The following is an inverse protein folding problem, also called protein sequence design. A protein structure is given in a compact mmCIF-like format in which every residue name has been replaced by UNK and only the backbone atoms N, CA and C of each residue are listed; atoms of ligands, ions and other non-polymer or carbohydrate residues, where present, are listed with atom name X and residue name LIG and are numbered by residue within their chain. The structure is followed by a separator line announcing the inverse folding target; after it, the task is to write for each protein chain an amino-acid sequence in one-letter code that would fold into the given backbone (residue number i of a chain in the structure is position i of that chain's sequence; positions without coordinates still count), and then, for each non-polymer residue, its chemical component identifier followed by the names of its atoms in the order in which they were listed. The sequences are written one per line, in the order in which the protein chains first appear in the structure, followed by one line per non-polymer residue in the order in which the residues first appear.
data_IF_964901854609
#
_entry.id   IF_964901854609
#
_cell.length_a   1.000
_cell.length_b   1.000
_cell.length_c   1.000
_cell.angle_alpha   90.00
_cell.angle_beta   90.00
_cell.angle_gamma   90.00
#
_symmetry.space_group_name_H-M   'P 1'
#
loop_
_entity.id
_entity.type
_entity.pdbx_description
1 polymer ?
#
# COMPACT_ATOMS: atom_id res chain seq x y z
N UNK A 1 0.87 -41.94 48.19
CA UNK A 1 2.14 -41.05 47.87
C UNK A 1 1.86 -39.71 48.63
N UNK A 2 2.79 -39.32 49.61
CA UNK A 2 2.56 -38.23 50.83
C UNK A 2 2.43 -37.00 50.24
N UNK A 3 1.32 -36.26 50.72
CA UNK A 3 0.86 -34.77 50.63
C UNK A 3 1.91 -34.02 49.86
N UNK A 4 3.55 -33.98 50.46
CA UNK A 4 4.25 -33.42 50.19
C UNK A 4 4.74 -33.45 48.92
N UNK A 5 4.74 -35.09 47.83
CA UNK A 5 5.22 -35.09 46.52
C UNK A 5 3.93 -34.71 45.91
N UNK A 6 2.95 -34.83 46.68
CA UNK A 6 1.65 -33.88 45.67
C UNK A 6 1.59 -32.73 45.42
N UNK A 7 1.77 -32.00 46.32
CA UNK A 7 2.35 -30.41 46.61
C UNK A 7 3.46 -30.25 45.64
N UNK A 8 4.49 -30.78 45.24
CA UNK A 8 5.78 -30.74 44.62
C UNK A 8 5.18 -30.96 43.29
N UNK A 9 4.65 -32.25 43.10
CA UNK A 9 4.40 -32.20 41.49
C UNK A 9 3.05 -31.15 41.02
N UNK A 10 2.42 -30.60 42.11
CA UNK A 10 1.47 -29.80 41.35
C UNK A 10 1.51 -28.38 40.89
N UNK A 11 3.17 -27.72 42.32
CA UNK A 11 4.19 -27.24 42.20
C UNK A 11 5.03 -26.93 41.11
N UNK A 12 4.93 -27.98 40.13
CA UNK A 12 6.24 -28.24 39.23
C UNK A 12 5.52 -28.00 38.13
N UNK A 13 3.81 -28.52 37.86
CA UNK A 13 3.07 -28.09 37.14
C UNK A 13 2.68 -26.90 36.65
N UNK A 14 2.58 -25.98 37.76
CA UNK A 14 2.49 -24.81 37.71
C UNK A 14 3.61 -24.00 37.52
N UNK A 15 4.58 -23.98 37.50
CA UNK A 15 5.97 -23.62 36.99
C UNK A 15 5.98 -23.59 35.13
N UNK A 16 5.67 -24.49 34.81
CA UNK A 16 5.56 -24.90 33.35
C UNK A 16 4.75 -24.44 31.92
N UNK A 17 3.86 -23.61 33.28
CA UNK A 17 2.65 -23.06 32.67
C UNK A 17 2.70 -21.59 32.24
N UNK A 18 3.74 -21.57 31.36
CA UNK A 18 4.07 -20.17 30.95
C UNK A 18 4.09 -20.63 29.58
N UNK A 19 3.15 -21.12 28.77
CA UNK A 19 2.72 -20.65 27.15
C UNK A 19 1.02 -21.94 26.99
N UNK A 20 -0.23 -21.48 27.48
CA UNK A 20 -1.19 -22.04 27.29
C UNK A 20 -1.41 -22.61 25.69
N UNK A 21 -1.23 -23.61 25.27
CA UNK A 21 -1.64 -24.38 24.31
C UNK A 21 -2.51 -24.91 24.36
N UNK A 22 -3.47 -25.62 23.16
CA UNK A 22 -4.54 -25.90 23.03
C UNK A 22 -4.49 -28.16 23.76
N UNK A 23 -2.72 -27.87 23.82
CA UNK A 23 -2.37 -29.40 24.60
C UNK A 23 -3.03 -29.67 25.98
N UNK A 24 -2.85 -28.63 26.55
CA UNK A 24 -2.87 -28.82 28.33
C UNK A 24 -4.63 -28.99 28.91
N UNK A 25 -5.46 -28.77 27.69
CA UNK A 25 -6.75 -29.31 28.31
C UNK A 25 -6.89 -30.21 27.88
N UNK A 26 -6.53 -30.98 26.80
CA UNK A 26 -6.87 -32.39 26.65
C UNK A 26 -5.68 -33.18 27.95
N UNK A 27 -4.47 -32.94 28.40
CA UNK A 27 -4.00 -33.39 29.46
C UNK A 27 -4.52 -33.37 30.72
N UNK A 28 -5.17 -32.25 30.95
CA UNK A 28 -5.92 -31.95 32.08
C UNK A 28 -7.38 -32.82 32.31
N UNK A 29 -7.94 -33.29 31.20
CA UNK A 29 -9.01 -33.98 31.21
C UNK A 29 -8.44 -35.34 31.15
N UNK A 30 -7.63 -35.65 30.64
CA UNK A 30 -6.68 -37.02 30.55
C UNK A 30 -6.70 -37.22 32.26
N UNK A 31 -6.27 -36.52 32.83
CA UNK A 31 -5.79 -36.70 34.70
C UNK A 31 -6.78 -36.44 35.28
N UNK A 32 -8.06 -35.82 35.14
CA UNK A 32 -9.47 -35.55 35.91
C UNK A 32 -9.73 -37.37 35.40
N UNK A 33 -9.93 -37.79 34.46
CA UNK A 33 -10.72 -39.17 33.89
C UNK A 33 -9.82 -40.05 34.74
N UNK A 34 -8.13 -40.21 34.56
CA UNK A 34 -7.63 -40.86 35.77
C UNK A 34 -7.67 -40.67 36.66
N UNK A 35 -8.87 -39.45 37.58
CA UNK A 35 -8.98 -39.53 39.25
C UNK A 35 -7.44 -39.15 39.58
N UNK A 36 -6.76 -38.26 39.27
CA UNK A 36 -5.70 -37.91 39.18
C UNK A 36 -5.92 -36.50 40.27
N UNK A 37 -6.66 -35.85 39.82
CA UNK A 37 -7.11 -34.57 39.86
C UNK A 37 -8.83 -34.41 39.60
N UNK A 38 -9.22 -33.37 40.65
CA UNK A 38 -10.82 -33.28 40.22
C UNK A 38 -11.41 -32.65 39.50
N UNK A 39 -12.78 -32.62 39.26
CA UNK A 39 -13.14 -32.07 38.55
C UNK A 39 -13.49 -29.98 38.26
N UNK A 40 -13.21 -29.88 40.32
CA UNK A 40 -13.18 -28.52 40.89
C UNK A 40 -11.44 -27.75 40.52
N UNK A 41 -10.74 -28.67 40.73
CA UNK A 41 -9.54 -28.63 40.37
C UNK A 41 -8.71 -28.22 39.23
N UNK A 42 -9.32 -29.08 37.90
CA UNK A 42 -9.16 -28.07 36.39
C UNK A 42 -10.23 -27.48 36.17
N UNK A 43 -10.96 -27.22 36.74
CA UNK A 43 -11.72 -25.79 36.36
C UNK A 43 -11.13 -24.98 36.84
N UNK A 44 -10.40 -24.43 37.87
CA UNK A 44 -9.70 -24.03 38.77
C UNK A 44 -8.67 -23.18 38.15
N UNK A 45 -7.73 -24.53 37.42
CA UNK A 45 -6.36 -24.41 36.89
C UNK A 45 -7.23 -23.84 35.36
N UNK A 46 -7.87 -24.15 34.49
CA UNK A 46 -8.65 -23.74 33.21
C UNK A 46 -8.89 -21.86 33.68
N UNK A 47 -9.63 -22.08 34.80
CA UNK A 47 -9.88 -19.94 34.75
C UNK A 47 -8.69 -19.48 35.45
N UNK A 48 -7.96 -19.91 36.39
CA UNK A 48 -6.69 -19.33 36.48
C UNK A 48 -5.46 -19.67 35.29
N UNK A 49 -5.42 -20.27 34.17
CA UNK A 49 -4.92 -19.93 33.08
C UNK A 49 -5.43 -19.53 31.91
N UNK A 50 -6.94 -19.07 32.22
CA UNK A 50 -7.50 -18.19 31.50
C UNK A 50 -7.24 -16.83 31.96
N UNK A 51 -7.44 -16.07 33.27
CA UNK A 51 -7.22 -14.87 34.20
C UNK A 51 -5.59 -15.22 33.69
N UNK A 52 -4.79 -16.20 34.19
CA UNK A 52 -3.55 -15.39 33.42
C UNK A 52 -2.77 -15.31 31.78
N UNK A 53 -3.42 -15.67 31.10
CA UNK A 53 -3.86 -15.57 29.80
C UNK A 53 -3.90 -14.24 29.72
N UNK A 54 -5.32 -14.22 30.23
CA UNK A 54 -5.95 -12.26 30.02
C UNK A 54 -5.01 -11.40 30.33
N UNK A 55 -4.34 -11.52 31.79
CA UNK A 55 -3.47 -10.89 32.59
C UNK A 55 -2.13 -10.73 31.34
N UNK A 56 -1.83 -11.51 30.55
CA UNK A 56 -0.56 -11.50 29.44
C UNK A 56 -1.25 -11.29 28.69
N UNK A 57 -2.44 -10.61 28.55
CA UNK A 57 -2.81 -10.19 26.91
C UNK A 57 -2.81 -11.29 25.67
N UNK A 58 -2.94 -12.39 25.72
CA UNK A 58 -2.88 -13.37 24.51
C UNK A 58 -4.35 -13.17 24.12
N UNK A 59 -5.53 -12.69 24.65
CA UNK A 59 -6.70 -13.10 23.79
C UNK A 59 -7.12 -11.99 23.21
N UNK A 60 -6.09 -10.80 23.12
CA UNK A 60 -6.21 -9.95 22.35
C UNK A 60 -5.71 -9.49 21.50
N UNK A 61 -5.66 -9.81 20.07
CA UNK A 61 -4.75 -8.44 18.34
C UNK A 61 -4.76 -7.47 19.20
N UNK A 62 -3.88 -7.22 20.38
CA UNK A 62 -3.03 -6.01 20.41
C UNK A 62 -1.90 -5.92 20.15
N UNK A 63 -1.51 -5.18 19.70
CA UNK A 63 0.32 -5.06 19.29
C UNK A 63 1.17 -4.99 20.53
N UNK A 64 2.42 -5.23 20.96
CA UNK A 64 3.01 -5.52 21.90
C UNK A 64 3.10 -3.93 22.41
N UNK A 65 2.18 -3.71 23.66
CA UNK A 65 2.93 -2.42 24.13
C UNK A 65 1.63 -1.35 24.14
N UNK A 66 0.92 -0.07 24.62
CA UNK A 66 0.64 0.76 24.57
C UNK A 66 0.79 1.88 23.21
N UNK A 67 1.26 1.16 22.43
CA UNK A 67 2.25 1.67 21.25
C UNK A 67 1.13 1.91 20.33
N UNK A 68 0.04 1.17 19.98
CA UNK A 68 -0.95 1.22 19.07
C UNK A 68 -2.09 2.00 19.55
N UNK A 69 -2.51 3.02 18.76
CA UNK A 69 -3.40 4.24 19.51
C UNK A 69 -4.58 3.68 18.57
N UNK A 70 -4.61 3.18 17.24
CA UNK A 70 -5.77 2.94 16.34
C UNK A 70 -5.66 2.07 15.23
N UNK A 71 -6.25 1.16 14.83
CA UNK A 71 -6.59 -0.33 13.88
C UNK A 71 -7.72 0.37 12.76
N UNK A 72 -6.88 1.16 11.50
CA UNK A 72 -8.08 1.03 10.81
C UNK A 72 -8.19 0.14 9.70
N UNK A 73 -9.45 -0.46 9.39
CA UNK A 73 -9.63 -1.38 8.35
C UNK A 73 -10.24 -0.73 7.30
N UNK A 74 -9.55 -0.86 6.02
CA UNK A 74 -10.25 -0.13 4.92
C UNK A 74 -10.75 -1.31 3.68
N UNK A 75 -11.28 -1.20 2.68
CA UNK A 75 -11.95 -2.26 1.54
C UNK A 75 -12.29 -1.18 0.34
N UNK A 76 -12.38 -1.80 -0.54
CA UNK A 76 -12.75 -1.43 -1.63
C UNK A 76 -13.06 -2.79 -2.79
N UNK A 77 -14.22 -2.94 -3.41
CA UNK A 77 -14.57 -3.56 -4.45
C UNK A 77 -15.01 -2.93 -5.05
N UNK A 78 -14.71 -3.52 -6.81
CA UNK A 78 -15.45 -2.45 -8.06
C UNK A 78 -14.95 -3.49 -8.60
N UNK A 79 -16.40 -4.19 -9.37
CA UNK A 79 -16.68 -4.95 -10.36
C UNK A 79 -17.01 -4.14 -12.04
N UNK A 80 -16.93 -4.59 -12.88
CA UNK A 80 -17.07 -4.10 -14.40
C UNK A 80 -17.57 -5.37 -15.33
N UNK A 81 -18.57 -4.33 -16.31
CA UNK A 81 -18.43 -5.32 -17.52
C UNK A 81 -18.43 -4.74 -18.45
N UNK A 82 -17.33 -5.47 -19.37
CA UNK A 82 -17.10 -4.91 -21.02
C UNK A 82 -17.46 -5.18 -21.83
N UNK A 83 -17.55 -4.42 -22.74
CA UNK A 83 -18.45 -4.70 -24.03
C UNK A 83 -17.62 -3.97 -25.47
N UNK A 84 -16.38 -4.36 -25.60
CA UNK A 84 -15.37 -3.73 -26.37
C UNK A 84 -15.16 -4.43 -27.73
N UNK A 85 -16.05 -3.57 -28.92
CA UNK A 85 -15.75 -4.25 -30.25
C UNK A 85 -14.49 -3.24 -30.75
N UNK A 86 -13.35 -4.22 -31.51
CA UNK A 86 -12.24 -3.49 -32.01
C UNK A 86 -12.39 -3.36 -33.46
N UNK A 87 -12.28 -2.57 -34.09
CA UNK A 87 -11.83 -2.43 -35.93
C UNK A 87 -10.79 -1.52 -35.88
N UNK A 88 -9.88 -2.15 -37.28
CA UNK A 88 -8.69 -2.10 -37.34
C UNK A 88 -8.61 -2.12 -39.16
N UNK A 89 -8.13 -0.74 -39.28
CA UNK A 89 -7.73 -0.45 -40.94
C UNK A 89 -6.73 -0.48 -40.76
N UNK A 90 -6.01 -1.35 -41.71
CA UNK A 90 -4.74 -1.66 -41.92
C UNK A 90 -4.26 -2.92 -41.93
N UNK A 91 -3.93 -3.66 -42.97
CA UNK A 91 -3.08 -4.96 -42.86
C UNK A 91 -1.91 -5.39 -42.72
N UNK A 92 -1.47 -5.08 -41.65
CA UNK A 92 -0.04 -5.91 -41.65
C UNK A 92 0.25 -6.65 -39.96
N UNK A 93 -0.28 -7.96 -39.79
CA UNK A 93 0.46 -9.15 -39.32
C UNK A 93 0.56 -8.76 -37.96
N UNK A 94 -0.26 -8.00 -37.29
CA UNK A 94 -0.77 -8.12 -35.64
C UNK A 94 -2.24 -8.65 -35.75
N UNK A 95 -2.83 -10.16 -35.24
CA UNK A 95 -3.44 -10.99 -35.17
C UNK A 95 -4.32 -9.56 -34.40
N UNK A 96 -5.62 -10.23 -35.61
CA UNK A 96 -7.04 -8.99 -34.83
C UNK A 96 -6.94 -8.93 -32.85
N UNK A 97 -6.95 -8.30 -32.47
CA UNK A 97 -7.30 -7.92 -31.21
C UNK A 97 -9.05 -8.98 -31.04
N UNK A 98 -9.56 -9.85 -30.59
CA UNK A 98 -10.22 -10.42 -30.37
C UNK A 98 -11.84 -9.46 -29.68
N UNK A 99 -12.76 -8.73 -30.11
CA UNK A 99 -13.64 -8.13 -29.36
C UNK A 99 -13.94 -8.70 -27.88
N UNK A 100 -13.92 -8.77 -26.65
CA UNK A 100 -13.77 -8.83 -25.37
C UNK A 100 -14.92 -8.22 -24.58
N UNK A 101 -16.06 -9.20 -24.32
CA UNK A 101 -16.93 -9.58 -23.40
C UNK A 101 -16.68 -10.11 -22.23
N UNK A 102 -16.38 -9.80 -20.81
CA UNK A 102 -16.11 -9.57 -20.32
C UNK A 102 -16.89 -9.44 -18.59
N UNK A 103 -17.10 -9.92 -17.78
CA UNK A 103 -16.57 -9.80 -16.52
C UNK A 103 -15.93 -10.11 -15.83
N UNK A 104 -15.18 -8.66 -14.59
CA UNK A 104 -13.78 -8.59 -13.95
C UNK A 104 -14.13 -8.10 -12.50
N UNK A 105 -13.17 -8.68 -12.01
CA UNK A 105 -13.34 -7.83 -10.46
C UNK A 105 -12.15 -6.88 -11.16
N UNK A 106 -12.58 -5.95 -10.77
CA UNK A 106 -11.34 -4.58 -11.55
C UNK A 106 -10.38 -3.95 -10.22
N UNK A 107 -11.06 -4.14 -9.41
CA UNK A 107 -9.94 -3.82 -8.06
C UNK A 107 -10.78 -4.32 -6.80
N UNK A 108 -10.02 -5.37 -6.13
CA UNK A 108 -10.29 -5.89 -4.81
C UNK A 108 -9.41 -5.69 -3.61
N UNK A 109 -9.49 -4.16 -2.77
CA UNK A 109 -8.72 -3.89 -2.34
C UNK A 109 -9.02 -3.96 -0.51
N UNK A 110 -8.02 -4.81 0.07
CA UNK A 110 -8.18 -4.86 1.61
C UNK A 110 -7.04 -3.61 2.01
N UNK A 111 -7.17 -3.24 3.14
CA UNK A 111 -6.03 -2.27 3.90
C UNK A 111 -5.88 -2.36 4.81
N UNK A 112 -5.16 -1.93 5.76
CA UNK A 112 -4.84 -1.77 7.05
C UNK A 112 -4.02 -0.96 7.61
N UNK A 113 -4.11 -0.04 8.42
CA UNK A 113 -3.48 1.02 9.14
C UNK A 113 -3.63 1.23 10.58
N UNK A 114 -2.25 1.14 10.89
CA UNK A 114 -2.33 0.76 12.01
C UNK A 114 -1.33 2.44 12.40
N UNK A 115 -1.96 3.23 13.34
CA UNK A 115 -1.74 4.91 14.02
C UNK A 115 -0.60 4.03 15.50
N UNK A 116 0.17 4.88 15.64
CA UNK A 116 1.20 4.43 16.78
C UNK A 116 1.53 5.92 18.08
N UNK A 117 0.55 6.49 17.43
CA UNK A 117 0.64 7.42 17.84
C UNK A 117 2.09 8.85 17.78
N UNK A 118 2.13 10.14 18.46
CA UNK A 118 2.93 10.84 17.81
C UNK A 118 3.44 11.32 16.76
N UNK A 119 2.75 10.73 16.03
CA UNK A 119 2.77 11.15 14.38
C UNK A 119 2.96 9.85 13.46
N UNK A 120 3.45 8.58 14.33
CA UNK A 120 3.82 7.17 13.31
C UNK A 120 2.62 6.77 13.05
N UNK A 121 2.67 6.27 11.85
CA UNK A 121 1.68 5.24 11.19
C UNK A 121 2.24 3.85 10.15
N UNK A 122 1.45 2.57 10.07
CA UNK A 122 1.94 2.00 9.04
C UNK A 122 0.98 1.59 8.46
N UNK A 123 0.86 1.73 7.50
CA UNK A 123 0.24 1.17 6.03
C UNK A 123 0.17 -0.21 5.57
N UNK A 124 -0.98 -0.75 5.04
CA UNK A 124 -0.39 -2.04 4.19
C UNK A 124 -1.86 -2.13 3.34
N UNK A 125 -2.01 -2.51 2.05
CA UNK A 125 -3.21 -2.50 1.41
C UNK A 125 -2.86 -3.45 0.31
N UNK A 126 -3.53 -4.16 -0.25
CA UNK A 126 -3.58 -5.00 -0.75
C UNK A 126 -4.51 -5.52 -2.04
N UNK A 127 -3.79 -5.48 -3.23
CA UNK A 127 -5.35 -5.60 -4.69
C UNK A 127 -5.56 -7.01 -5.17
N UNK A 128 -6.52 -7.79 -4.40
CA UNK A 128 -6.85 -9.17 -4.97
C UNK A 128 -7.40 -9.53 -6.13
N UNK A 129 -7.96 -7.98 -7.20
CA UNK A 129 -8.15 -8.21 -8.19
C UNK A 129 -7.32 -8.34 -9.52
N UNK A 130 -6.12 -8.42 -9.17
CA UNK A 130 -5.02 -8.86 -10.04
C UNK A 130 -4.75 -10.29 -10.22
N UNK A 131 -4.95 -10.74 -11.85
CA UNK A 131 -4.47 -12.46 -12.08
C UNK A 131 -3.02 -12.26 -12.12
N UNK A 132 -1.96 -11.47 -11.34
CA UNK A 132 -0.70 -11.87 -11.52
C UNK A 132 -0.60 -12.50 -9.84
N UNK A 133 -0.59 -13.81 -10.24
CA UNK A 133 -0.59 -14.46 -8.26
C UNK A 133 0.44 -13.93 -7.49
N UNK A 134 1.67 -13.55 -7.74
CA UNK A 134 2.65 -12.75 -7.21
C UNK A 134 2.75 -11.06 -6.96
N UNK A 135 1.42 -10.75 -7.22
CA UNK A 135 2.18 -8.99 -7.07
C UNK A 135 0.78 -8.32 -6.36
N UNK A 136 -0.10 -8.85 -5.81
CA UNK A 136 -1.20 -8.34 -4.59
C UNK A 136 -1.23 -7.02 -3.83
N UNK A 137 0.50 -6.81 -3.58
CA UNK A 137 0.89 -5.47 -2.79
C UNK A 137 0.47 -4.37 -3.41
N UNK A 138 -0.47 -3.61 -3.08
CA UNK A 138 -0.11 -2.18 -3.36
C UNK A 138 -0.28 -0.92 -2.89
N UNK A 139 0.18 -0.90 -1.48
CA UNK A 139 1.39 -0.26 -0.73
C UNK A 139 1.47 -0.86 0.94
N UNK A 140 2.60 -0.76 0.75
CA UNK A 140 3.06 -1.17 2.66
C UNK A 140 4.09 -0.11 2.61
N UNK A 141 3.83 0.82 3.46
CA UNK A 141 4.74 2.11 4.38
C UNK A 141 4.66 2.33 6.00
N UNK A 142 5.46 2.94 5.82
CA UNK A 142 5.77 3.70 7.58
C UNK A 142 5.93 5.16 7.26
N UNK A 143 5.08 5.73 7.80
CA UNK A 143 4.73 7.13 7.91
C UNK A 143 5.29 7.95 9.42
N UNK A 144 5.99 9.18 9.23
CA UNK A 144 5.90 9.59 9.92
C UNK A 144 5.52 11.20 9.59
N UNK A 145 4.53 11.38 10.61
CA UNK A 145 4.12 13.32 10.63
C UNK A 145 4.83 13.99 11.97
N UNK A 146 5.31 14.98 11.26
CA UNK A 146 6.12 16.15 11.87
C UNK A 146 5.30 17.52 11.77
N UNK A 147 6.06 18.60 12.15
CA UNK A 147 5.94 19.93 12.08
C UNK A 147 6.72 20.45 10.81
N UNK A 148 7.48 19.06 10.26
CA UNK A 148 8.11 19.40 9.02
C UNK A 148 7.57 19.09 7.66
N UNK A 149 6.66 18.56 7.93
CA UNK A 149 5.70 17.69 6.78
C UNK A 149 6.21 16.14 7.44
N UNK A 150 5.42 15.34 5.88
CA UNK A 150 5.13 14.07 6.48
C UNK A 150 6.43 13.49 5.76
N UNK A 151 6.78 12.09 6.27
CA UNK A 151 8.26 11.22 5.51
C UNK A 151 7.66 9.73 5.66
N UNK A 152 8.22 9.22 4.81
CA UNK A 152 6.69 8.19 4.70
C UNK A 152 8.09 7.26 3.88
N UNK A 153 7.88 5.58 4.25
CA UNK A 153 9.29 5.24 3.90
C UNK A 153 8.66 3.86 3.48
N UNK A 154 9.18 3.33 2.14
CA UNK A 154 7.95 1.86 1.86
C UNK A 154 7.65 1.38 0.09
N UNK A 155 7.04 0.77 0.17
CA UNK A 155 6.55 1.01 -1.23
C UNK A 155 5.05 1.88 -1.27
N UNK A 156 4.94 2.93 -2.21
CA UNK A 156 4.21 3.57 -2.79
C UNK A 156 4.32 4.28 -4.10
N UNK A 157 3.14 4.36 -4.71
CA UNK A 157 3.26 5.76 -5.84
C UNK A 157 4.38 7.30 -5.65
N UNK A 158 4.71 7.45 -6.67
CA UNK A 158 5.73 8.32 -6.30
C UNK A 158 4.73 9.03 -7.08
N UNK A 159 5.64 10.93 -6.76
CA UNK A 159 5.11 12.12 -7.04
C UNK A 159 4.59 12.80 -8.21
N UNK A 160 3.92 11.20 -9.20
CA UNK A 160 4.30 11.78 -10.67
C UNK A 160 2.39 11.50 -11.10
N UNK A 161 2.13 12.52 -11.69
CA UNK A 161 0.73 11.94 -12.38
C UNK A 161 -0.63 12.58 -11.99
N UNK A 162 -1.38 13.88 -12.24
CA UNK A 162 -2.73 13.79 -11.12
C UNK A 162 -3.60 13.19 -11.28
N UNK A 163 -3.91 12.86 -12.45
CA UNK A 163 -4.93 11.11 -12.17
C UNK A 163 -4.30 10.22 -11.49
N UNK A 164 -2.72 9.64 -11.71
CA UNK A 164 -2.18 8.73 -11.02
C UNK A 164 -2.48 9.09 -9.18
N UNK A 165 -2.00 9.50 -8.90
CA UNK A 165 -2.29 10.30 -7.60
C UNK A 165 -3.31 10.13 -6.98
N UNK A 166 -4.75 10.66 -8.21
CA UNK A 166 -6.07 10.86 -7.48
C UNK A 166 -5.84 8.96 -7.17
N UNK A 167 -6.70 9.19 -5.82
CA UNK A 167 -7.43 7.93 -5.41
C UNK A 167 -8.26 7.42 -6.42
N UNK A 168 -8.42 6.35 -6.26
CA UNK A 168 -9.03 5.30 -7.61
C UNK A 168 -10.60 5.66 -7.46
N UNK A 169 -10.80 5.71 -6.18
CA UNK A 169 -12.43 5.78 -5.44
C UNK A 169 -12.85 7.49 -6.31
N UNK A 170 -12.20 8.17 -6.46
CA UNK A 170 -12.30 9.63 -6.96
C UNK A 170 -11.86 9.90 -8.12
N UNK A 171 -11.47 8.67 -8.81
CA UNK A 171 -11.46 8.93 -10.60
C UNK A 171 -13.18 9.35 -11.02
N UNK A 172 -12.82 10.68 -11.95
CA UNK A 172 -14.31 10.94 -13.03
C UNK A 172 -14.96 9.88 -14.18
N UNK A 173 -13.65 9.04 -14.41
CA UNK A 173 -13.83 7.79 -15.28
C UNK A 173 -13.64 6.55 -14.58
N UNK A 174 -14.47 5.68 -15.72
CA UNK A 174 -14.61 3.92 -14.84
C UNK A 174 -13.07 3.61 -14.63
N UNK A 175 -11.86 3.99 -15.70
CA UNK A 175 -10.71 3.96 -15.56
C UNK A 175 -9.51 5.21 -15.90
N UNK A 176 -8.82 4.51 -15.56
CA UNK A 176 -7.70 6.26 -15.75
C UNK A 176 -7.63 6.67 -17.08
N UNK A 177 -7.04 7.59 -17.74
CA UNK A 177 -6.98 7.96 -18.97
C UNK A 177 -5.05 7.01 -19.49
N UNK A 178 -5.70 6.65 -20.87
CA UNK A 178 -4.24 6.22 -21.45
C UNK A 178 -3.28 6.78 -21.53
N UNK A 179 -3.18 8.10 -21.24
CA UNK A 179 -1.94 8.81 -20.84
C UNK A 179 -1.61 8.00 -19.87
N UNK A 180 -2.57 8.13 -18.69
CA UNK A 180 -1.81 8.13 -17.10
C UNK A 180 -1.73 6.69 -17.31
N UNK A 181 -2.32 5.72 -17.73
CA UNK A 181 -2.18 4.35 -17.97
C UNK A 181 -0.59 3.86 -18.89
N UNK A 182 -0.12 4.74 -19.70
CA UNK A 182 0.81 4.39 -20.27
C UNK A 182 2.34 4.63 -19.68
N UNK A 183 2.00 6.10 -18.44
CA UNK A 183 3.18 6.54 -18.49
C UNK A 183 3.15 6.07 -16.88
N UNK A 184 2.69 5.37 -15.79
CA UNK A 184 1.46 5.09 -14.38
C UNK A 184 1.89 3.67 -14.31
N UNK A 185 1.08 2.94 -15.02
CA UNK A 185 1.21 1.47 -14.63
C UNK A 185 2.29 0.96 -14.89
N UNK A 186 2.74 -0.45 -14.25
CA UNK A 186 3.95 -1.36 -14.54
C UNK A 186 4.19 -1.25 -15.62
N UNK A 187 5.66 -1.20 -16.45
CA UNK A 187 6.32 -1.49 -17.54
C UNK A 187 5.87 -3.08 -17.55
N UNK A 188 5.47 -2.83 -18.78
CA UNK A 188 5.30 -4.35 -19.60
C UNK A 188 5.58 -4.74 -20.78
N UNK A 189 6.86 -3.64 -21.42
CA UNK A 189 7.14 -3.83 -23.09
C UNK A 189 5.47 -2.95 -23.49
N UNK A 190 5.09 -2.55 -23.30
CA UNK A 190 3.89 -1.83 -24.09
C UNK A 190 3.83 -0.27 -23.10
N UNK A 191 3.81 -0.34 -22.10
CA UNK A 191 3.72 0.81 -21.05
C UNK A 191 5.72 0.98 -20.39
N UNK A 192 5.50 2.68 -19.89
CA UNK A 192 7.09 2.72 -19.66
C UNK A 192 7.37 2.28 -17.98
N UNK A 193 5.84 2.41 -18.03
CA UNK A 193 6.00 2.79 -15.92
C UNK A 193 6.59 3.42 -15.02
N UNK A 194 7.18 4.73 -15.85
CA UNK A 194 7.78 5.83 -15.29
C UNK A 194 7.35 6.34 -13.64
N UNK A 195 5.62 6.66 -13.34
CA UNK A 195 5.34 6.78 -12.31
C UNK A 195 4.39 5.98 -11.62
N UNK A 196 5.28 4.51 -12.09
CA UNK A 196 4.87 3.58 -11.16
C UNK A 196 5.32 3.67 -9.82
N UNK A 197 4.87 2.35 -8.62
CA UNK A 197 5.13 2.10 -7.70
C UNK A 197 6.65 1.73 -7.31
N UNK A 198 6.95 2.91 -6.43
CA UNK A 198 8.61 1.90 -5.77
C UNK A 198 8.70 1.92 -4.43
N UNK A 199 9.71 1.67 -4.07
CA UNK A 199 10.28 1.19 -2.66
C UNK A 199 11.32 2.51 -2.52
N UNK A 200 11.06 3.30 -1.38
CA UNK A 200 12.00 4.30 -0.79
C UNK A 200 11.67 5.49 -0.18
N UNK A 201 12.34 6.41 0.45
CA UNK A 201 11.80 7.57 1.07
C UNK A 201 11.03 8.58 -0.07
N UNK A 202 9.66 9.22 0.57
CA UNK A 202 8.50 9.96 -0.01
C UNK A 202 8.43 11.26 1.03
N UNK A 203 8.55 12.21 0.81
CA UNK A 203 8.34 13.41 1.23
C UNK A 203 6.88 14.35 0.91
N UNK A 204 6.52 14.52 1.93
CA UNK A 204 4.83 15.52 1.15
C UNK A 204 4.73 16.53 2.27
N UNK A 205 4.56 18.03 1.67
CA UNK A 205 3.81 18.88 3.07
C UNK A 205 2.97 19.77 2.33
N UNK A 206 2.33 20.43 3.10
CA UNK A 206 1.40 21.39 2.48
C UNK A 206 1.38 22.71 3.66
N UNK A 207 1.64 23.85 2.56
CA UNK A 207 1.51 25.21 3.39
C UNK A 207 0.57 25.89 3.04
N UNK A 208 -0.02 26.79 4.04
CA UNK A 208 -1.24 26.98 4.03
C UNK A 208 -0.57 28.95 3.58
N UNK A 209 -0.01 29.38 2.55
CA UNK A 209 0.22 30.58 2.32
C UNK A 209 -0.76 31.62 2.71
N UNK A 210 -1.99 31.74 2.32
CA UNK A 210 -3.00 32.35 2.73
C UNK A 210 -4.26 31.80 3.26
N UNK A 211 -5.12 32.99 3.95
CA UNK A 211 -6.65 32.14 4.12
C UNK A 211 -7.11 31.30 2.75
N UNK A 212 -6.70 31.95 1.57
CA UNK A 212 -7.35 31.18 0.16
C UNK A 212 -6.22 30.20 -0.40
N UNK A 213 -4.80 30.56 -0.26
CA UNK A 213 -3.76 29.96 -0.87
C UNK A 213 -3.32 28.72 -0.06
N UNK A 214 -3.13 27.55 -0.85
CA UNK A 214 -2.32 26.14 -0.10
C UNK A 214 -1.69 26.28 -1.23
N UNK A 215 -0.46 25.76 -0.69
CA UNK A 215 0.79 25.07 -1.33
C UNK A 215 0.89 23.35 -1.29
N UNK A 216 0.78 22.97 -1.95
CA UNK A 216 1.69 21.30 -1.80
C UNK A 216 2.50 21.23 -2.30
N UNK A 217 3.36 20.24 -2.07
CA UNK A 217 4.74 20.09 -2.37
C UNK A 217 5.19 18.55 -1.60
N UNK A 218 6.03 18.47 -2.55
CA UNK A 218 6.62 16.39 -2.14
C UNK A 218 8.10 16.07 -3.25
N UNK A 219 8.66 15.08 -2.68
CA UNK A 219 9.55 14.83 -3.22
C UNK A 219 9.59 13.13 -2.79
N UNK A 220 10.21 12.77 -3.64
CA UNK A 220 10.56 11.00 -3.26
C UNK A 220 12.04 10.60 -3.95
N UNK A 221 12.56 10.16 -3.34
CA UNK A 221 14.09 9.37 -3.07
C UNK A 221 14.12 7.46 -3.40
N UNK A 222 13.84 7.33 -4.58
CA UNK A 222 13.10 5.54 -4.53
C UNK A 222 14.19 4.75 -5.38
N UNK A 223 13.99 3.36 -5.63
CA UNK A 223 15.05 2.46 -5.93
C UNK A 223 14.21 3.00 -7.68
N UNK A 224 15.50 2.78 -8.63
CA UNK A 224 15.40 3.56 -9.86
C UNK A 224 14.60 2.43 -10.25
N UNK A 225 14.17 1.06 -9.76
CA UNK A 225 13.64 0.17 -10.28
C UNK A 225 12.23 0.38 -9.73
N UNK A 226 10.71 0.08 -10.56
CA UNK A 226 9.57 -0.01 -10.13
C UNK A 226 9.57 -1.68 -9.17
N UNK A 227 8.51 -1.26 -8.54
CA UNK A 227 8.20 -2.23 -7.64
C UNK A 227 8.72 -2.80 -6.55
N UNK A 228 8.51 -3.82 -5.26
CA UNK A 228 8.34 -3.90 -4.38
C UNK A 228 9.76 -4.92 -3.55
N UNK A 229 9.70 -6.41 -4.82
CA UNK A 229 10.55 -7.01 -4.47
C UNK A 229 11.79 -7.79 -5.62
N UNK A 230 12.43 -6.27 -5.75
CA UNK A 230 13.40 -6.32 -6.98
C UNK A 230 14.77 -5.94 -6.81
N UNK A 231 15.84 -6.98 -6.99
CA UNK A 231 17.23 -6.83 -6.36
C UNK A 231 18.13 -6.99 -7.54
N UNK A 232 17.87 -6.02 -8.81
CA UNK A 232 19.29 -6.28 -9.79
C UNK A 232 19.71 -5.30 -10.26
N UNK A 233 19.09 -3.66 -9.99
CA UNK A 233 19.33 -2.63 -10.31
C UNK A 233 19.68 -1.71 -8.92
N UNK A 234 21.10 -1.53 -8.35
CA UNK A 234 21.30 -0.62 -7.55
C UNK A 234 21.78 0.84 -7.62
N UNK A 235 20.51 1.36 -8.18
CA UNK A 235 20.73 2.60 -8.34
C UNK A 235 19.61 3.73 -7.91
N UNK A 236 18.93 4.54 -7.81
CA UNK A 236 17.95 5.49 -7.72
C UNK A 236 17.15 6.71 -8.64
N UNK A 237 16.05 6.70 -8.17
CA UNK A 237 15.05 7.38 -8.84
C UNK A 237 14.41 8.60 -7.88
N UNK A 238 14.57 9.99 -8.72
CA UNK A 238 14.01 11.12 -8.12
C UNK A 238 12.82 11.52 -8.34
N UNK A 239 11.70 12.02 -7.89
CA UNK A 239 10.45 12.76 -8.21
C UNK A 239 9.96 13.57 -7.33
N UNK A 240 9.63 15.05 -8.11
CA UNK A 240 8.85 16.36 -7.03
C UNK A 240 7.76 16.63 -7.45
N UNK A 241 7.14 17.54 -7.00
CA UNK A 241 5.77 17.83 -7.36
C UNK A 241 5.87 19.29 -6.42
N UNK A 242 5.21 20.39 -7.07
CA UNK A 242 4.67 21.03 -6.14
C UNK A 242 3.49 21.81 -6.64
N UNK A 243 2.28 22.51 -6.20
CA UNK A 243 0.94 22.71 -7.00
C UNK A 243 0.85 23.96 -5.72
N UNK A 244 0.10 24.56 -6.54
CA UNK A 244 -0.82 25.77 -5.58
C UNK A 244 -2.38 25.46 -6.25
N UNK A 245 -2.83 25.53 -4.95
CA UNK A 245 -4.38 25.69 -4.70
C UNK A 245 -4.78 27.21 -4.54
N UNK A 246 -5.74 27.46 -4.81
CA UNK A 246 -6.19 29.30 -4.78
C UNK A 246 -7.93 29.02 -4.13
N UNK A 247 -8.53 29.01 -3.24
CA UNK A 247 -9.38 28.82 -2.98
C UNK A 247 -10.40 30.11 -3.15
N UNK A 248 -11.57 30.28 -4.16
CA UNK A 248 -12.21 31.51 -3.91
C UNK A 248 -13.70 31.30 -3.10
N UNK A 249 -14.08 30.34 -3.20
CA UNK A 249 -14.99 29.73 -1.84
C UNK A 249 -14.92 28.11 -1.73
N UNK A 250 -16.01 28.07 -0.67
CA UNK A 250 -15.56 26.15 -0.92
C UNK A 250 -16.35 25.29 -2.15
N UNK A 251 -17.09 25.80 -3.40
CA UNK A 251 -17.46 25.69 -4.45
C UNK A 251 -16.89 26.27 -5.31
N UNK A 252 -15.38 26.65 -5.24
CA UNK A 252 -14.45 27.48 -6.54
C UNK A 252 -13.43 27.27 -5.89
N UNK A 253 -12.36 26.50 -6.59
CA UNK A 253 -11.03 26.25 -6.52
C UNK A 253 -10.15 26.36 -7.57
N UNK A 254 -9.61 26.59 -7.28
CA UNK A 254 -8.09 26.00 -8.97
C UNK A 254 -7.16 25.63 -8.28
N UNK A 255 -6.13 24.84 -8.59
CA UNK A 255 -4.90 24.19 -8.40
C UNK A 255 -4.61 24.13 -9.88
N UNK A 256 -2.99 24.63 -10.05
CA UNK A 256 -2.15 24.68 -10.96
C UNK A 256 -0.62 23.74 -10.25
N UNK A 257 -0.15 22.83 -11.19
CA UNK A 257 0.62 22.10 -10.42
C UNK A 257 1.47 21.81 -11.49
N UNK A 258 2.87 21.25 -11.31
CA UNK A 258 3.95 20.58 -12.29
C UNK A 258 4.59 19.23 -11.27
N UNK A 259 4.66 18.10 -11.84
CA UNK A 259 5.47 17.44 -11.37
C UNK A 259 6.50 17.10 -12.30
N UNK A 260 7.71 16.69 -11.58
CA UNK A 260 8.97 16.08 -12.22
C UNK A 260 9.66 15.32 -11.76
N UNK A 261 10.21 14.48 -12.76
CA UNK A 261 11.09 12.60 -12.14
C UNK A 261 12.07 12.68 -12.95
N UNK A 262 13.07 11.65 -12.67
CA UNK A 262 14.31 11.38 -13.73
C UNK A 262 14.52 9.99 -12.73
N UNK A 263 14.79 8.56 -13.48
CA UNK A 263 14.79 7.69 -12.84
C UNK A 263 15.89 7.00 -14.20
N UNK A 264 16.20 5.81 -14.46
CA UNK A 264 16.70 4.92 -15.34
C UNK A 264 15.84 4.55 -15.82
N UNK A 265 15.91 4.22 -17.20
CA UNK A 265 14.91 3.34 -18.01
C UNK A 265 15.16 1.85 -18.05
N UNK A 266 14.05 0.96 -17.34
CA UNK A 266 14.17 -0.24 -17.28
C UNK A 266 13.53 -0.81 -17.88
N UNK A 267 13.44 -1.88 -18.70
CA UNK A 267 12.64 -2.61 -19.69
C UNK A 267 11.85 -3.75 -18.66
N UNK A 268 10.67 -4.10 -19.28
CA UNK A 268 10.09 -5.08 -18.80
C UNK A 268 10.52 -6.51 -17.79
N UNK A 269 11.93 -6.67 -18.28
CA UNK A 269 12.79 -7.97 -18.29
C UNK A 269 13.44 -7.57 -17.16
N UNK A 270 13.21 -6.52 -16.72
CA UNK A 270 13.82 -5.84 -15.27
C UNK A 270 15.21 -5.83 -15.37
N UNK A 271 15.71 -5.28 -16.14
CA UNK A 271 16.85 -4.90 -16.91
C UNK A 271 17.45 -3.46 -17.37
N UNK A 272 18.23 -2.48 -16.77
CA UNK A 272 18.43 -0.80 -17.55
C UNK A 272 18.42 -1.08 -18.85
N UNK A 273 17.81 -0.90 -19.55
CA UNK A 273 17.89 -0.47 -21.07
C UNK A 273 19.26 0.37 -21.07
N UNK A 274 19.95 -0.23 -21.99
CA UNK A 274 21.26 0.36 -23.01
C UNK A 274 21.25 0.66 -23.84
N UNK A 275 20.92 2.24 -24.23
CA UNK A 275 20.98 2.34 -25.84
C UNK A 275 22.63 3.21 -26.25
N UNK A 276 23.15 2.78 -27.34
CA UNK A 276 24.40 3.03 -27.84
C UNK A 276 25.25 2.35 -26.74
N UNK A 277 25.50 2.13 -26.40
CA UNK A 277 26.17 1.67 -24.74
C UNK A 277 26.43 2.41 -23.32
N UNK A 278 25.36 2.93 -23.56
CA UNK A 278 25.37 4.13 -22.30
C UNK A 278 23.63 3.09 -21.76
N UNK A 279 23.67 3.73 -19.79
CA UNK A 279 22.29 3.39 -19.42
C UNK A 279 21.36 4.60 -19.69
N UNK A 280 19.93 3.67 -20.41
CA UNK A 280 18.87 4.97 -20.80
C UNK A 280 18.33 5.68 -19.66
N UNK A 281 18.54 6.93 -19.50
CA UNK A 281 17.46 7.56 -18.27
C UNK A 281 17.05 8.13 -18.86
N UNK A 282 15.96 8.06 -18.23
CA UNK A 282 14.05 8.68 -18.17
C UNK A 282 13.61 9.80 -17.27
N UNK A 283 13.56 11.34 -18.29
CA UNK A 283 13.09 12.41 -17.33
C UNK A 283 12.35 12.45 -17.69
N UNK A 284 11.40 13.45 -17.29
CA UNK A 284 9.83 13.95 -17.66
C UNK A 284 8.99 15.07 -16.79
N UNK A 285 8.24 16.12 -17.24
CA UNK A 285 7.02 16.76 -16.98
C UNK A 285 6.10 16.65 -16.90
N UNK A 286 5.05 16.68 -15.74
CA UNK A 286 3.84 16.56 -15.89
C UNK A 286 3.05 18.03 -14.88
N UNK A 287 3.07 19.04 -16.17
CA UNK A 287 2.07 20.37 -15.89
C UNK A 287 0.81 20.14 -15.73
N UNK A 288 0.09 20.71 -14.97
CA UNK A 288 -1.49 19.84 -14.81
C UNK A 288 -2.44 21.58 -13.90
N UNK A 289 -3.68 21.30 -14.70
CA UNK A 289 -4.79 22.01 -13.69
C UNK A 289 -5.93 21.34 -13.58
N UNK A 290 -5.99 21.67 -12.59
CA UNK A 290 -7.79 21.19 -11.72
C UNK A 290 -8.68 22.45 -11.51
N UNK A 291 -10.26 22.37 -11.62
CA UNK A 291 -10.59 23.64 -11.78
C UNK A 291 -11.67 23.66 -11.34
N UNK A 292 -12.47 23.96 -9.71
CA UNK A 292 -13.87 23.24 -9.72
C UNK A 292 -14.42 24.54 -9.45
N UNK A 293 -15.64 24.21 -10.39
CA UNK A 293 -16.60 25.78 -10.29
C UNK A 293 -18.08 25.04 -9.96
N UNK A 294 -18.44 25.77 -8.89
CA UNK A 294 -20.09 24.97 -8.23
C UNK A 294 -19.33 23.27 -8.39
N UNK A 295 -20.64 22.64 -8.99
CA UNK A 295 -20.45 21.25 -9.12
C UNK A 295 -19.88 20.80 -10.45
N UNK A 296 -19.61 21.85 -11.37
CA UNK A 296 -18.96 21.73 -12.65
C UNK A 296 -17.16 20.94 -12.11
N UNK A 297 -16.23 19.93 -12.52
CA UNK A 297 -15.21 20.16 -12.32
C UNK A 297 -14.09 20.13 -13.56
N UNK A 298 -13.29 20.32 -14.07
CA UNK A 298 -12.08 20.16 -14.93
C UNK A 298 -10.76 20.10 -14.56
N UNK A 299 -10.32 18.52 -15.15
CA UNK A 299 -8.66 18.50 -14.86
C UNK A 299 -8.15 18.42 -16.40
N UNK A 300 -6.90 18.59 -16.30
CA UNK A 300 -6.33 18.19 -17.87
C UNK A 300 -4.51 18.24 -16.81
N UNK A 301 -3.68 17.36 -17.68
CA UNK A 301 -2.61 16.92 -17.69
C UNK A 301 -1.71 17.09 -18.64
N UNK A 302 -0.84 17.65 -19.07
CA UNK A 302 0.28 16.95 -20.23
C UNK A 302 1.37 16.03 -19.35
N UNK A 303 1.66 15.03 -19.94
CA UNK A 303 3.09 14.80 -19.87
C UNK A 303 4.06 14.38 -21.20
N UNK A 304 5.11 15.00 -20.85
CA UNK A 304 6.63 14.84 -21.57
C UNK A 304 7.69 13.95 -20.88
N UNK A 305 7.71 12.96 -21.26
CA UNK A 305 9.04 12.06 -20.94
C UNK A 305 10.47 12.40 -22.09
N UNK A 306 11.57 12.31 -21.73
CA UNK A 306 12.64 12.07 -22.66
C UNK A 306 13.23 11.07 -22.14
N UNK A 307 13.77 10.19 -23.09
CA UNK A 307 14.79 8.86 -23.10
C UNK A 307 16.10 9.07 -23.82
N UNK A 308 16.94 9.73 -22.80
CA UNK A 308 18.51 9.39 -23.08
C UNK A 308 19.57 8.82 -22.81
N UNK A 309 20.00 8.18 -23.90
CA UNK A 309 21.46 7.38 -23.62
C UNK A 309 22.59 7.94 -22.87
N UNK A 310 23.35 8.05 -21.41
CA UNK A 310 24.21 8.74 -20.70
C UNK A 310 25.49 8.88 -21.30
#
# INVERSE_FOLDING_TARGET
MNTTLKTLTLAAAASMAVSAYAGDKEVLDLLVKKGVVSAEERAAAMDKAKKASQAAGLDEIFAKEEALKRLTFSGRMQTQYEDIAYEQTGATNAGEASPTRTFLMRRLYLGFKADMGSGFSGEIVNNFAENDTDKTLDKAIVTSESSLGNITLGYQKVQWGLEENTSSSKLYTVERSMVTRYWAESENGRRIGFGARHVGLHYSDKATLSTEDTLDYGFSFVDARQGYSKTSVNDFGTYANIALTHKFSDANKHTIGVNWGQTFYTSAAGAITVLNGESSKISGYNPYIKSQIGAFTVQGEYVLTDIDPT
#
